data_IF_374674168210
#
_entry.id   IF_374674168210
#
_cell.length_a   1.000
_cell.length_b   1.000
_cell.length_c   1.000
_cell.angle_alpha   90.00
_cell.angle_beta   90.00
_cell.angle_gamma   90.00
#
_symmetry.space_group_name_H-M   'P 1'
#
loop_
_entity.id
_entity.type
_entity.pdbx_description
1 polymer ?
#
# COMPACT_ATOMS: atom_id res chain seq x y z
N UNK A 1 -8.73 37.32 -42.14
CA UNK A 1 -9.71 37.01 -41.26
C UNK A 1 -9.92 36.08 -40.03
N UNK A 2 -9.87 37.18 -39.18
CA UNK A 2 -9.67 36.75 -37.50
C UNK A 2 -10.87 35.68 -37.38
N UNK A 3 -10.83 34.44 -37.08
CA UNK A 3 -11.72 34.06 -35.79
C UNK A 3 -11.03 33.65 -34.91
N UNK A 4 -11.33 34.16 -33.45
CA UNK A 4 -10.75 33.98 -31.86
C UNK A 4 -12.51 32.65 -31.72
N UNK A 5 -11.71 31.75 -31.28
CA UNK A 5 -12.77 31.08 -30.48
C UNK A 5 -11.85 29.69 -29.98
N UNK A 6 -12.14 29.00 -28.62
CA UNK A 6 -12.81 29.40 -27.55
C UNK A 6 -11.71 28.72 -26.25
N UNK A 7 -11.53 28.83 -25.12
CA UNK A 7 -11.20 28.33 -23.93
C UNK A 7 -11.84 26.86 -23.70
N UNK A 8 -11.45 26.12 -23.68
CA UNK A 8 -11.87 24.57 -23.10
C UNK A 8 -11.53 24.36 -21.71
N UNK A 9 -12.17 24.65 -20.75
CA UNK A 9 -11.93 24.38 -19.83
C UNK A 9 -12.31 23.11 -19.36
N UNK A 10 -10.70 22.55 -18.38
CA UNK A 10 -11.57 21.54 -17.63
C UNK A 10 -11.96 20.09 -18.14
N UNK A 11 -11.19 18.95 -18.29
CA UNK A 11 -11.95 17.80 -18.27
C UNK A 11 -10.88 17.46 -16.47
N UNK A 12 -11.89 17.97 -15.19
CA UNK A 12 -11.39 16.84 -14.52
C UNK A 12 -11.84 15.46 -14.28
N UNK A 13 -10.69 15.18 -13.67
CA UNK A 13 -10.86 13.02 -13.30
C UNK A 13 -12.14 13.04 -12.65
N UNK A 14 -13.20 12.97 -13.02
CA UNK A 14 -14.33 12.46 -12.60
C UNK A 14 -14.31 10.91 -12.45
N UNK A 15 -13.61 10.59 -11.27
CA UNK A 15 -13.67 9.53 -10.46
C UNK A 15 -15.26 9.22 -10.40
N UNK A 16 -16.11 8.13 -10.77
CA UNK A 16 -17.54 8.11 -9.80
C UNK A 16 -16.67 7.63 -8.51
N UNK A 17 -17.31 8.53 -7.58
CA UNK A 17 -17.55 7.94 -6.32
C UNK A 17 -18.88 6.83 -6.42
N UNK A 18 -18.48 5.24 -6.11
CA UNK A 18 -19.21 4.40 -6.40
C UNK A 18 -20.30 4.83 -4.67
N UNK A 19 -21.38 5.56 -5.81
CA UNK A 19 -22.96 5.81 -4.64
C UNK A 19 -23.16 3.91 -4.00
N UNK A 20 -22.43 3.57 -2.91
CA UNK A 20 -23.59 2.51 -2.62
C UNK A 20 -22.19 2.04 -1.40
N UNK A 21 -20.95 2.27 -1.32
CA UNK A 21 -20.05 1.63 -0.11
C UNK A 21 -20.29 2.17 0.81
N UNK A 22 -21.40 2.08 1.73
CA UNK A 22 -21.05 2.53 3.61
C UNK A 22 -19.89 2.07 3.81
N UNK A 23 -19.10 3.61 3.61
CA UNK A 23 -17.83 3.87 4.84
C UNK A 23 -17.96 3.12 6.30
N UNK A 24 -17.59 2.42 6.31
CA UNK A 24 -17.61 1.67 7.49
C UNK A 24 -15.73 0.72 7.59
N UNK A 25 -15.03 1.57 8.02
CA UNK A 25 -13.82 1.04 8.41
C UNK A 25 -13.77 0.53 9.59
N UNK A 26 -13.65 -0.53 9.90
CA UNK A 26 -14.03 -1.47 11.06
C UNK A 26 -13.33 -1.18 12.02
N UNK A 27 -13.45 -1.24 12.86
CA UNK A 27 -13.56 -0.86 14.48
C UNK A 27 -12.30 -1.21 14.46
N UNK A 28 -11.72 -2.47 14.20
CA UNK A 28 -10.07 -3.33 14.47
C UNK A 28 -9.67 -2.95 13.54
N UNK A 29 -9.22 -2.41 12.40
CA UNK A 29 -8.25 -1.73 11.64
C UNK A 29 -8.34 -0.30 12.30
N UNK A 30 -9.28 0.86 12.94
CA UNK A 30 -8.84 1.59 13.32
C UNK A 30 -8.39 1.32 14.91
N UNK A 31 -8.43 0.53 15.88
CA UNK A 31 -7.49 -0.09 16.75
C UNK A 31 -5.65 -0.07 16.09
N UNK A 32 -6.25 -0.36 14.94
CA UNK A 32 -4.66 -0.99 14.66
C UNK A 32 -4.03 0.46 14.05
N UNK A 33 -4.39 0.90 13.45
CA UNK A 33 -4.69 2.07 12.30
C UNK A 33 -5.52 3.30 12.88
N UNK A 34 -5.40 4.19 13.56
CA UNK A 34 -5.87 5.06 14.40
C UNK A 34 -6.52 6.01 13.45
N UNK A 35 -5.15 6.53 12.57
CA UNK A 35 -5.13 7.38 11.44
C UNK A 35 -6.32 7.52 9.99
N UNK A 36 -6.70 5.98 9.76
CA UNK A 36 -7.64 5.79 9.00
C UNK A 36 -8.91 5.84 9.57
N UNK A 37 -9.09 6.97 9.44
CA UNK A 37 -10.83 7.39 9.72
C UNK A 37 -10.95 7.71 8.15
N UNK A 38 -12.76 7.71 8.07
CA UNK A 38 -13.30 7.93 6.70
C UNK A 38 -13.07 9.00 6.79
N UNK A 39 -12.60 10.18 7.80
CA UNK A 39 -12.54 11.92 7.75
C UNK A 39 -11.39 11.99 6.79
N UNK A 40 -10.52 10.97 6.70
CA UNK A 40 -8.99 11.45 6.53
C UNK A 40 -9.12 10.49 5.50
N UNK A 41 -9.50 9.35 5.21
CA UNK A 41 -9.50 8.55 3.75
C UNK A 41 -10.35 9.82 2.75
N UNK A 42 -11.09 10.54 2.74
CA UNK A 42 -12.05 11.77 2.33
C UNK A 42 -11.22 12.68 1.78
N UNK A 43 -10.56 13.02 2.92
CA UNK A 43 -9.34 14.49 2.57
C UNK A 43 -8.48 14.41 2.12
N UNK A 44 -7.57 12.69 2.14
CA UNK A 44 -6.16 12.76 2.05
C UNK A 44 -5.93 11.85 1.47
N UNK A 45 -7.09 10.33 1.40
CA UNK A 45 -6.76 9.32 0.56
C UNK A 45 -6.86 9.79 -0.99
N UNK A 46 -5.54 8.31 -1.58
CA UNK A 46 -5.56 8.31 -3.03
C UNK A 46 -6.10 7.55 -3.71
N UNK A 47 -6.32 7.29 -5.16
CA UNK A 47 -6.41 5.67 -6.00
C UNK A 47 -4.65 5.11 -5.58
N UNK A 48 -5.34 3.55 -5.18
CA UNK A 48 -3.98 2.81 -5.27
C UNK A 48 -3.12 2.66 -5.95
N UNK A 49 -3.32 2.68 -7.33
CA UNK A 49 -2.56 3.50 -8.47
C UNK A 49 -1.50 4.68 -7.91
N UNK A 50 -2.51 5.41 -7.88
CA UNK A 50 -1.59 6.34 -7.90
C UNK A 50 -0.46 6.55 -6.57
N UNK A 51 -0.91 6.02 -5.36
CA UNK A 51 -0.28 5.51 -4.32
C UNK A 51 1.18 4.87 -4.42
N UNK A 52 0.96 3.38 -5.44
CA UNK A 52 2.15 2.83 -6.55
C UNK A 52 2.90 4.28 -6.46
N UNK A 53 2.55 4.50 -7.97
CA UNK A 53 3.02 5.29 -8.94
C UNK A 53 3.94 6.45 -7.80
N UNK A 54 3.34 6.97 -6.75
CA UNK A 54 4.08 8.05 -5.91
C UNK A 54 4.92 7.54 -4.86
N UNK A 55 4.75 6.45 -4.28
CA UNK A 55 5.71 5.76 -3.72
C UNK A 55 6.65 5.05 -4.80
N UNK A 56 6.67 4.75 -6.02
CA UNK A 56 8.21 4.42 -7.26
C UNK A 56 8.81 5.76 -7.06
N UNK A 57 8.30 7.26 -7.44
CA UNK A 57 9.03 8.00 -8.11
C UNK A 57 9.31 8.51 -6.37
N UNK A 58 9.21 8.19 -5.85
CA UNK A 58 9.92 8.99 -4.45
C UNK A 58 11.12 7.58 -4.05
N UNK A 59 10.72 6.37 -4.39
CA UNK A 59 12.12 4.99 -4.25
C UNK A 59 13.60 5.89 -5.17
N UNK A 60 12.70 5.95 -6.34
CA UNK A 60 13.33 6.43 -7.62
C UNK A 60 14.44 8.15 -7.24
N UNK A 61 13.90 8.61 -6.46
CA UNK A 61 14.85 10.15 -6.12
C UNK A 61 15.50 9.81 -5.24
N UNK A 62 15.28 8.63 -4.38
CA UNK A 62 16.62 8.98 -3.08
C UNK A 62 17.42 8.93 -3.23
N UNK A 63 18.26 9.39 -2.94
CA UNK A 63 20.02 9.49 -3.03
C UNK A 63 20.63 8.76 -2.00
N UNK A 64 22.13 8.03 -2.64
CA UNK A 64 22.26 7.28 -1.60
C UNK A 64 21.65 5.33 -1.68
N UNK A 65 20.64 5.41 -2.47
CA UNK A 65 20.37 4.40 -3.08
C UNK A 65 21.24 3.89 -4.61
N UNK A 66 22.06 2.74 -4.53
CA UNK A 66 22.53 2.30 -5.62
C UNK A 66 21.26 1.50 -7.17
N UNK A 67 22.04 2.95 -8.16
CA UNK A 67 21.15 3.07 -9.52
C UNK A 67 20.56 1.79 -9.60
N UNK A 68 18.76 1.78 -9.71
CA UNK A 68 18.22 0.67 -10.36
C UNK A 68 18.15 -0.48 -9.17
N UNK A 69 18.44 -0.15 -7.57
CA UNK A 69 18.24 -1.23 -7.10
C UNK A 69 16.66 -1.21 -6.62
N UNK A 70 15.86 -2.33 -6.39
CA UNK A 70 14.37 -2.03 -6.23
C UNK A 70 14.14 -2.42 -5.19
N UNK A 71 12.84 -1.40 -4.34
CA UNK A 71 12.37 -1.63 -2.47
C UNK A 71 12.36 -3.44 -2.95
N UNK A 72 12.73 -3.61 -1.47
CA UNK A 72 12.11 -4.68 -0.59
C UNK A 72 11.11 -4.73 0.88
N UNK A 73 9.99 -4.94 0.26
CA UNK A 73 8.85 -5.08 1.51
C UNK A 73 9.85 -6.05 2.64
N UNK A 74 9.61 -5.37 4.34
CA UNK A 74 9.99 -6.07 4.91
C UNK A 74 8.27 -6.31 5.60
N UNK A 75 7.70 -7.26 6.07
CA UNK A 75 5.94 -7.14 6.67
C UNK A 75 5.99 -8.06 7.70
N UNK A 76 5.23 -7.69 8.90
CA UNK A 76 4.92 -8.51 9.95
C UNK A 76 4.27 -9.62 9.48
N UNK A 77 4.13 -10.45 9.15
CA UNK A 77 3.53 -11.63 8.24
C UNK A 77 2.93 -11.49 7.35
N UNK A 78 3.01 -12.33 6.21
CA UNK A 78 2.84 -11.96 4.38
C UNK A 78 1.15 -11.56 4.23
N UNK A 79 0.68 -11.57 5.36
CA UNK A 79 -0.91 -11.33 5.00
C UNK A 79 -0.61 -10.04 4.49
N UNK A 80 -0.27 -8.63 4.75
CA UNK A 80 -0.21 -7.84 4.41
C UNK A 80 -0.23 -7.63 2.44
N UNK A 81 0.69 -8.34 2.45
CA UNK A 81 1.36 -8.12 0.67
C UNK A 81 0.39 -9.59 0.26
N UNK A 82 -0.19 -10.28 0.59
CA UNK A 82 -0.53 -12.06 -0.24
C UNK A 82 -2.52 -11.57 -0.12
N UNK A 83 -2.57 -11.07 1.34
CA UNK A 83 -4.48 -10.98 1.42
C UNK A 83 -4.78 -9.24 1.67
N UNK A 84 -3.85 -8.45 1.29
CA UNK A 84 -4.60 -7.18 0.98
C UNK A 84 -3.87 -6.58 -0.36
N UNK A 85 -2.52 -6.30 -0.63
CA UNK A 85 -1.70 -5.55 -1.62
C UNK A 85 -2.51 -5.93 -2.86
N UNK A 86 -1.64 -7.60 -3.06
CA UNK A 86 -2.36 -8.26 -4.22
C UNK A 86 -3.17 -8.30 -4.32
N UNK A 87 -4.47 -8.82 -4.00
CA UNK A 87 -5.95 -8.81 -4.12
C UNK A 87 -6.76 -7.77 -4.96
N UNK A 88 -5.87 -6.58 -4.19
CA UNK A 88 -6.88 -5.39 -3.81
C UNK A 88 -6.56 -4.82 -4.94
N UNK A 89 -4.58 -4.75 -5.86
CA UNK A 89 -4.16 -4.66 -7.20
C UNK A 89 -5.10 -5.55 -8.17
N UNK A 90 -5.07 -6.89 -7.96
CA UNK A 90 -5.78 -7.29 -9.22
C UNK A 90 -7.04 -7.03 -9.16
N UNK A 91 -7.98 -6.89 -8.49
CA UNK A 91 -9.23 -6.80 -8.21
C UNK A 91 -9.51 -5.12 -9.07
N UNK A 92 -8.84 -3.99 -9.05
CA UNK A 92 -8.57 -3.11 -9.51
C UNK A 92 -7.79 -2.92 -11.21
N UNK A 93 -7.36 -4.05 -11.94
CA UNK A 93 -6.46 -4.83 -12.99
C UNK A 93 -5.33 -3.41 -12.60
N UNK A 94 -4.79 -3.26 -11.43
CA UNK A 94 -3.27 -2.52 -11.31
C UNK A 94 -2.36 -3.58 -11.43
N UNK A 95 -1.13 -3.16 -12.61
CA UNK A 95 -0.17 -3.71 -12.95
C UNK A 95 0.86 -3.66 -11.93
N UNK A 96 1.00 -4.85 -10.56
CA UNK A 96 1.93 -4.24 -9.79
C UNK A 96 3.74 -4.42 -10.61
N UNK A 97 4.21 -3.51 -9.98
CA UNK A 97 6.11 -4.08 -10.38
C UNK A 97 6.30 -4.77 -10.09
N UNK A 98 7.10 -5.85 -10.52
CA UNK A 98 7.93 -7.26 -10.36
C UNK A 98 8.11 -7.22 -8.76
N UNK A 99 9.30 -6.19 -8.41
CA UNK A 99 9.56 -5.91 -7.14
C UNK A 99 8.96 -5.90 -5.89
N UNK A 100 7.57 -6.20 -6.08
CA UNK A 100 6.23 -6.41 -4.77
C UNK A 100 5.98 -7.92 -4.75
N UNK A 101 6.14 -8.86 -5.71
CA UNK A 101 6.28 -10.15 -5.74
C UNK A 101 7.28 -10.88 -4.14
N UNK A 102 8.43 -10.10 -4.38
CA UNK A 102 9.19 -10.21 -3.58
C UNK A 102 9.29 -9.12 -2.31
N UNK A 103 9.20 -10.29 -1.19
CA UNK A 103 9.20 -9.61 0.23
C UNK A 103 9.69 -10.62 1.51
N UNK A 104 9.95 -9.88 2.24
CA UNK A 104 10.83 -10.72 3.44
C UNK A 104 9.41 -10.63 4.78
N UNK A 105 8.74 -11.98 4.83
CA UNK A 105 7.88 -12.15 6.18
C UNK A 105 9.03 -12.12 7.69
N UNK A 106 8.75 -11.02 8.10
CA UNK A 106 9.44 -10.64 9.55
C UNK A 106 9.30 -11.63 10.40
N UNK A 107 8.02 -12.66 10.30
CA UNK A 107 7.46 -13.42 11.86
C UNK A 107 8.41 -14.73 11.10
N UNK A 108 8.37 -14.89 10.01
CA UNK A 108 9.05 -16.24 9.61
C UNK A 108 10.80 -15.92 9.60
N UNK A 109 11.23 -14.82 9.96
CA UNK A 109 12.76 -14.61 9.98
C UNK A 109 13.63 -14.71 11.25
N UNK A 110 12.27 -14.11 12.07
CA UNK A 110 12.55 -13.93 13.24
C UNK A 110 12.43 -15.61 14.12
N UNK A 111 11.73 -16.13 13.62
CA UNK A 111 11.65 -17.76 14.00
C UNK A 111 12.59 -18.44 13.88
N UNK A 112 13.20 -18.03 11.96
CA UNK A 112 14.14 -18.69 11.76
C UNK A 112 15.68 -18.38 12.82
N UNK A 113 15.79 -17.37 12.83
CA UNK A 113 17.06 -16.69 13.67
C UNK A 113 16.95 -17.06 15.05
N UNK A 114 15.64 -17.52 15.70
CA UNK A 114 15.70 -17.15 17.14
C UNK A 114 14.89 -18.62 17.92
N UNK A 115 14.56 -19.38 16.46
CA UNK A 115 13.93 -20.73 17.42
C UNK A 115 15.26 -21.56 17.63
N UNK A 116 15.23 -21.97 18.77
CA UNK A 116 16.42 -23.30 18.86
C UNK A 116 15.94 -24.97 18.45
N UNK A 117 14.63 -24.78 18.67
CA UNK A 117 14.00 -26.29 17.70
C UNK A 117 12.47 -26.72 17.12
N UNK A 118 12.32 -24.88 16.67
CA UNK A 118 11.48 -25.10 15.84
C UNK A 118 9.96 -24.84 16.98
N UNK A 119 10.37 -24.61 17.94
CA UNK A 119 9.03 -24.11 18.90
C UNK A 119 8.60 -22.48 18.99
N UNK A 120 8.93 -21.97 18.36
CA UNK A 120 8.78 -20.43 18.34
C UNK A 120 7.55 -20.26 17.56
N UNK A 121 6.63 -19.75 17.86
CA UNK A 121 5.39 -19.18 16.84
C UNK A 121 5.08 -17.84 17.42
N UNK A 122 4.87 -17.01 16.55
CA UNK A 122 5.16 -15.42 16.61
C UNK A 122 3.83 -15.15 15.98
N UNK A 123 2.50 -14.32 16.56
CA UNK A 123 1.23 -13.99 16.16
C UNK A 123 1.60 -13.04 15.57
N UNK A 124 2.56 -11.73 15.66
CA UNK A 124 2.86 -10.36 15.61
C UNK A 124 3.99 -9.91 16.17
N UNK A 125 4.57 -8.52 15.45
CA UNK A 125 5.90 -7.89 16.16
C UNK A 125 5.54 -7.69 17.30
N UNK A 126 4.71 -7.84 18.30
CA UNK A 126 4.44 -7.07 19.58
C UNK A 126 5.12 -8.22 20.06
N UNK A 127 4.62 -9.64 19.96
CA UNK A 127 5.21 -10.63 20.49
C UNK A 127 6.84 -11.21 20.48
N UNK A 128 7.22 -10.40 19.64
CA UNK A 128 8.85 -10.83 18.97
C UNK A 128 9.67 -9.75 19.89
N UNK A 129 8.56 -8.67 20.45
CA UNK A 129 10.11 -7.55 20.89
C UNK A 129 9.80 -7.84 22.92
N UNK A 130 9.02 -9.00 23.07
CA UNK A 130 9.22 -9.64 24.55
C UNK A 130 10.23 -10.61 24.85
#
# INVERSE_FOLDING_TARGET
MIMEERCTSGTGSDNPAIAGSSGIIGEAALAHAPALTERNLREYGIPLQQAVEKFEAWWNSMSGITFGAKPRFIVDGQAPMRQCLHPEACNKDIELPEHYNYFHDLRKDFVECYSSYGELSTLGVQEMLQ
#
